data_IF_466467147762
#
_entry.id   IF_466467147762
#
_cell.length_a   1.000
_cell.length_b   1.000
_cell.length_c   1.000
_cell.angle_alpha   90.00
_cell.angle_beta   90.00
_cell.angle_gamma   90.00
#
_symmetry.space_group_name_H-M   'P 1'
#
loop_
_entity.id
_entity.type
_entity.pdbx_description
1 polymer ?
#
# COMPACT_ATOMS: atom_id res chain seq x y z
N UNK A 1 -11.38 11.65 -2.38
CA UNK A 1 -9.99 11.58 -1.57
C UNK A 1 -9.24 11.16 -1.85
N UNK A 2 -7.76 11.76 -2.52
CA UNK A 2 -6.22 10.77 -3.40
C UNK A 2 -5.57 10.87 -2.19
N UNK A 3 -5.13 9.26 -1.75
CA UNK A 3 -3.67 9.25 -1.05
C UNK A 3 -2.47 9.18 -2.13
N UNK A 4 -1.63 9.55 -2.10
CA UNK A 4 -0.48 8.87 -3.09
C UNK A 4 0.83 9.34 -2.17
N UNK A 5 1.17 7.85 -1.60
CA UNK A 5 2.61 8.06 -0.82
C UNK A 5 3.55 7.11 -1.27
N UNK A 6 4.85 7.70 -0.82
CA UNK A 6 6.29 6.89 -1.54
C UNK A 6 6.24 5.88 0.28
N UNK A 7 6.51 4.53 -0.06
CA UNK A 7 7.04 3.84 1.50
C UNK A 7 8.25 3.18 1.20
N UNK A 8 8.83 2.95 2.34
CA UNK A 8 10.15 2.06 1.89
C UNK A 8 9.48 0.76 2.33
N UNK A 9 9.10 -0.20 2.08
CA UNK A 9 8.09 -1.31 2.04
C UNK A 9 8.24 -2.69 0.77
N UNK A 10 8.59 -3.72 1.16
CA UNK A 10 8.80 -4.36 -0.21
C UNK A 10 7.06 -4.71 -0.75
N UNK A 11 6.76 -4.77 -1.79
CA UNK A 11 5.67 -4.59 -2.64
C UNK A 11 5.16 -6.12 -1.95
N UNK A 12 5.73 -6.92 -2.28
CA UNK A 12 4.87 -8.38 -1.53
C UNK A 12 4.37 -8.52 -0.24
N UNK A 13 5.22 -7.79 0.71
CA UNK A 13 4.32 -7.15 2.05
C UNK A 13 2.93 -6.62 2.16
N UNK A 14 2.94 -5.66 0.94
CA UNK A 14 2.00 -4.45 0.90
C UNK A 14 1.25 -5.48 0.19
N UNK A 15 1.10 -6.26 -0.23
CA UNK A 15 0.16 -7.35 -1.32
C UNK A 15 -0.03 -8.44 0.28
N UNK A 16 0.79 -8.87 0.91
CA UNK A 16 -0.04 -9.79 1.68
C UNK A 16 -0.85 -9.20 2.53
N UNK A 17 -0.54 -8.08 2.95
CA UNK A 17 -1.45 -7.09 4.19
C UNK A 17 -3.06 -6.80 3.18
N UNK A 18 -3.16 -6.78 2.05
CA UNK A 18 -4.42 -6.46 1.83
C UNK A 18 -5.29 -7.61 1.34
N UNK A 19 -4.16 -8.29 0.87
CA UNK A 19 -4.66 -9.59 1.05
C UNK A 19 -5.84 -10.47 1.89
N UNK A 20 -4.58 -10.41 3.39
CA UNK A 20 -5.02 -10.83 4.54
C UNK A 20 -6.50 -9.90 5.21
N UNK A 21 -6.98 -9.09 4.42
CA UNK A 21 -8.02 -8.21 5.07
C UNK A 21 -9.58 -8.71 4.33
N UNK A 22 -10.26 -8.99 5.19
CA UNK A 22 -11.40 -9.76 4.95
C UNK A 22 -12.43 -8.87 4.03
N UNK A 23 -12.46 -7.70 4.15
CA UNK A 23 -13.17 -7.09 3.72
C UNK A 23 -12.56 -6.14 2.44
N UNK A 24 -11.18 -6.68 2.03
CA UNK A 24 -11.05 -5.87 0.59
C UNK A 24 -10.98 -7.32 -0.51
N UNK A 25 -10.97 -6.93 -1.64
CA UNK A 25 -11.13 -7.61 -2.78
C UNK A 25 -9.86 -7.18 -3.49
N UNK A 26 -9.08 -8.69 -3.94
CA UNK A 26 -7.90 -8.43 -4.60
C UNK A 26 -9.33 -8.41 -6.39
N UNK A 27 -8.50 -7.03 -7.14
CA UNK A 27 -8.92 -6.96 -8.59
C UNK A 27 -7.80 -7.76 -9.29
N UNK A 28 -6.21 -7.09 -8.86
CA UNK A 28 -5.36 -7.73 -9.79
C UNK A 28 -4.05 -7.91 -9.09
N UNK A 29 -3.21 -8.30 -8.98
CA UNK A 29 -2.15 -8.41 -8.41
C UNK A 29 -1.28 -6.86 -7.57
N UNK A 30 -1.57 -5.96 -8.32
CA UNK A 30 -1.38 -4.99 -7.56
C UNK A 30 -2.72 -3.98 -7.62
N UNK A 31 -3.67 -3.96 -7.86
CA UNK A 31 -5.04 -3.54 -7.46
C UNK A 31 -6.46 -4.20 -6.32
N UNK A 32 -6.35 -3.38 -5.38
CA UNK A 32 -7.46 -3.87 -4.16
C UNK A 32 -8.37 -2.70 -4.00
N UNK A 33 -9.69 -3.63 -3.29
CA UNK A 33 -10.53 -2.44 -3.78
C UNK A 33 -11.14 -2.90 -1.88
N UNK A 34 -11.51 -1.60 -1.56
CA UNK A 34 -12.31 -2.09 0.12
C UNK A 34 -13.49 -0.22 0.11
N UNK A 35 -14.52 -1.17 -0.12
CA UNK A 35 -15.25 -0.14 -0.55
C UNK A 35 -15.47 0.54 -1.80
N UNK A 36 -15.64 2.08 -1.55
CA UNK A 36 -15.06 2.98 -2.78
C UNK A 36 -13.97 2.84 -3.36
N UNK A 37 -12.91 2.71 -2.72
CA UNK A 37 -11.30 3.00 -2.28
C UNK A 37 -10.98 1.92 -3.47
N UNK A 38 -10.04 2.38 -4.17
CA UNK A 38 -9.25 1.29 -5.45
C UNK A 38 -8.35 1.79 -4.73
N UNK A 39 -7.12 0.75 -4.38
CA UNK A 39 -5.94 0.89 -4.15
C UNK A 39 -4.63 0.12 -5.46
N UNK A 40 -3.77 1.40 -5.54
CA UNK A 40 -3.07 0.52 -6.50
C UNK A 40 -1.41 0.69 -6.22
N UNK A 41 -0.85 -0.68 -5.90
CA UNK A 41 0.66 -0.48 -5.65
C UNK A 41 1.53 -0.50 -6.94
N UNK A 42 2.58 0.27 -6.77
CA UNK A 42 3.61 0.20 -8.18
C UNK A 42 4.94 0.52 -7.20
N UNK A 43 5.22 -0.86 -7.74
CA UNK A 43 6.71 -0.92 -7.66
C UNK A 43 8.15 -0.28 -7.91
N UNK A 44 9.04 0.84 -7.19
CA UNK A 44 9.79 2.06 -7.81
C UNK A 44 10.80 0.97 -7.94
N UNK A 45 12.18 1.84 -8.69
CA UNK A 45 13.64 1.43 -8.54
C UNK A 45 13.72 1.79 -7.28
N UNK A 46 14.57 0.68 -6.51
CA UNK A 46 15.34 1.00 -5.22
C UNK A 46 16.18 2.18 -5.26
N UNK A 47 16.13 3.10 -3.97
CA UNK A 47 16.89 3.98 -4.06
C UNK A 47 17.89 3.40 -3.35
N UNK A 48 19.34 3.72 -3.49
CA UNK A 48 20.67 3.23 -2.58
C UNK A 48 21.57 2.22 -4.17
N UNK A 49 22.49 2.17 -3.35
CA UNK A 49 23.26 0.94 -4.30
C UNK A 49 23.50 -0.26 -3.65
N UNK A 50 23.33 -1.05 -4.64
CA UNK A 50 24.31 -2.67 -4.04
C UNK A 50 23.01 -3.16 -2.87
N UNK A 51 24.07 -3.62 -2.17
CA UNK A 51 23.63 -3.71 0.00
C UNK A 51 22.51 -3.09 0.31
N UNK A 52 22.89 -1.56 -0.42
CA UNK A 52 22.56 -0.99 0.44
C UNK A 52 20.90 -0.19 -0.13
N UNK A 53 20.76 -0.71 -1.13
CA UNK A 53 19.46 0.05 -1.77
C UNK A 53 18.26 -0.57 -0.91
N UNK A 54 17.32 0.21 -0.86
CA UNK A 54 15.91 -0.16 -0.13
C UNK A 54 15.20 -0.38 -1.35
N UNK A 55 14.27 -0.97 -0.76
CA UNK A 55 12.96 -1.16 -1.65
C UNK A 55 12.05 -0.33 -1.63
N UNK A 56 11.42 0.25 -2.39
CA UNK A 56 10.20 1.24 -1.92
C UNK A 56 9.26 1.06 -3.49
N UNK A 57 8.06 1.16 -2.55
CA UNK A 57 6.50 1.17 -3.47
C UNK A 57 6.15 2.67 -3.40
N UNK A 58 4.91 2.87 -4.81
CA UNK A 58 3.85 3.81 -4.56
C UNK A 58 2.82 3.21 -3.90
N UNK A 59 2.32 3.98 -3.12
CA UNK A 59 0.57 3.39 -2.33
C UNK A 59 -0.35 4.34 -3.13
N UNK A 60 -1.23 4.31 -4.12
CA UNK A 60 -2.34 5.26 -4.64
C UNK A 60 -2.86 4.10 -4.44
N UNK A 61 -4.55 5.23 -3.22
CA UNK A 61 -5.63 4.83 -2.93
C UNK A 61 -6.24 6.09 -3.30
N UNK A 62 -7.32 5.66 -3.67
CA UNK A 62 -9.02 6.96 -4.15
C UNK A 62 -9.91 6.25 -4.15
N UNK A 63 -10.88 7.12 -3.65
CA UNK A 63 -12.36 7.11 -3.54
C UNK A 63 -12.81 7.90 -2.10
N UNK A 64 -14.31 7.71 -1.93
CA UNK A 64 -14.45 8.66 -0.80
C UNK A 64 -13.91 8.30 0.47
N UNK A 65 -14.04 10.02 1.26
CA UNK A 65 -13.39 10.31 1.96
C UNK A 65 -13.07 8.92 2.80
N UNK A 66 -14.29 8.60 4.02
CA UNK A 66 -14.04 8.03 5.13
C UNK A 66 -13.66 6.54 4.65
N UNK A 67 -13.82 5.87 3.06
CA UNK A 67 -13.10 4.65 2.88
C UNK A 67 -11.63 4.71 2.97
N UNK A 68 -10.71 5.82 1.99
CA UNK A 68 -9.94 5.78 1.86
C UNK A 68 -9.31 6.03 3.66
N UNK A 69 -9.44 6.46 4.29
CA UNK A 69 -9.20 7.23 5.69
C UNK A 69 -9.28 5.77 6.31
N UNK A 70 -10.02 4.91 6.46
CA UNK A 70 -10.54 3.49 6.97
C UNK A 70 -9.53 2.93 6.64
N UNK A 71 -9.19 2.63 5.09
CA UNK A 71 -8.37 1.79 4.94
C UNK A 71 -6.47 2.06 4.72
N UNK A 72 -6.69 3.15 4.74
CA UNK A 72 -4.94 4.02 4.92
C UNK A 72 -4.53 3.52 6.65
N UNK A 73 -5.48 4.18 7.47
CA UNK A 73 -5.03 3.82 8.77
C UNK A 73 -4.52 2.47 8.93
N UNK A 74 -5.24 1.46 8.85
CA UNK A 74 -5.12 0.13 8.78
C UNK A 74 -3.75 -0.41 8.20
N UNK A 75 -3.46 0.38 6.90
CA UNK A 75 -1.73 0.39 6.28
C UNK A 75 -1.05 0.71 7.32
N UNK A 76 -1.40 2.20 7.90
CA UNK A 76 -0.41 3.19 8.50
C UNK A 76 0.17 2.28 9.86
N UNK A 77 -1.41 2.09 10.17
CA UNK A 77 -0.43 1.40 11.51
C UNK A 77 0.17 -0.27 11.69
N UNK A 78 -0.26 -0.62 10.29
CA UNK A 78 0.43 -2.19 10.30
C UNK A 78 2.39 -1.68 9.74
N UNK A 79 2.42 -1.11 8.66
CA UNK A 79 3.81 -0.51 8.39
C UNK A 79 4.24 0.92 8.99
N UNK A 80 4.25 1.64 9.82
CA UNK A 80 4.67 2.61 10.48
C UNK A 80 5.75 1.96 12.19
N UNK A 81 5.47 0.96 12.60
CA UNK A 81 6.02 0.34 13.23
C UNK A 81 7.21 -0.82 12.62
N UNK A 82 7.19 -1.10 11.62
CA UNK A 82 8.15 -1.93 11.05
C UNK A 82 8.68 -1.53 9.83
N UNK A 83 8.02 -0.24 8.83
CA UNK A 83 8.45 0.25 8.21
C UNK A 83 10.05 1.20 8.61
N UNK A 84 10.04 1.09 9.51
CA UNK A 84 11.54 2.52 9.98
C UNK A 84 12.54 1.76 9.28
#
# INVERSE_FOLDING_TARGET
MIKDETWSVAITRARSFFREQPDVAEESINAFLYNSCRITLTELKPKGMGVWAAKRIKVHMEGEDDDVEAIYHRYFLQFLSTGG
#
